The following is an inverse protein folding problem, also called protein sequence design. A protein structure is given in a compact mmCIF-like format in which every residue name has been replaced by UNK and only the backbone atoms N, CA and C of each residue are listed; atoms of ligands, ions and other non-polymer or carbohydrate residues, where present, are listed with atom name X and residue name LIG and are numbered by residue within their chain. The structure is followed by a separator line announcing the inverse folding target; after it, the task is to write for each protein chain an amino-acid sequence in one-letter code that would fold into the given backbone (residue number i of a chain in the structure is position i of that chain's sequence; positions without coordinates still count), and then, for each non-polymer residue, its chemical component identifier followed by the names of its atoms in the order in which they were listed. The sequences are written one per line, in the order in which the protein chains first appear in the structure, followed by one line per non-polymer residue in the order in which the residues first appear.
data_IF_985814985876
#
_entry.id   IF_985814985876
#
_cell.length_a   1.000
_cell.length_b   1.000
_cell.length_c   1.000
_cell.angle_alpha   90.00
_cell.angle_beta   90.00
_cell.angle_gamma   90.00
#
_symmetry.space_group_name_H-M   'P 1'
#
loop_
_entity.id
_entity.type
_entity.pdbx_description
1 polymer ?
#
# COMPACT_ATOMS: atom_id res chain seq x y z
N UNK A 1 40.73 -24.82 -22.62
CA UNK A 1 39.04 -25.56 -22.20
C UNK A 1 38.83 -24.63 -21.30
N UNK A 2 38.28 -23.02 -21.44
CA UNK A 2 38.21 -21.98 -20.03
C UNK A 2 37.38 -21.22 -20.51
N UNK A 3 35.84 -21.44 -20.33
CA UNK A 3 34.62 -20.97 -20.83
C UNK A 3 34.34 -19.74 -18.96
N UNK A 4 34.67 -18.65 -19.72
CA UNK A 4 33.97 -17.06 -18.46
C UNK A 4 33.06 -17.38 -18.88
N UNK A 5 32.37 -17.31 -17.50
CA UNK A 5 30.47 -17.31 -17.17
C UNK A 5 30.69 -15.74 -17.41
N UNK A 6 29.56 -14.76 -18.21
CA UNK A 6 29.82 -13.98 -17.72
C UNK A 6 28.12 -13.91 -16.71
N UNK A 7 28.09 -12.98 -16.01
CA UNK A 7 27.14 -12.73 -14.80
C UNK A 7 26.57 -11.73 -15.59
N UNK A 8 24.81 -11.67 -15.36
CA UNK A 8 23.66 -11.07 -15.39
C UNK A 8 24.13 -10.07 -14.52
N UNK A 9 23.72 -8.91 -14.63
CA UNK A 9 23.69 -7.75 -13.99
C UNK A 9 22.62 -7.25 -12.78
N UNK A 10 22.20 -7.69 -11.51
CA UNK A 10 21.35 -7.58 -10.75
C UNK A 10 20.24 -6.55 -10.69
N UNK A 11 20.22 -5.83 -11.75
CA UNK A 11 19.46 -4.26 -11.83
C UNK A 11 18.27 -4.60 -12.36
N UNK A 12 17.29 -5.91 -12.16
CA UNK A 12 15.97 -5.86 -12.77
C UNK A 12 15.21 -7.05 -11.70
N UNK A 13 14.63 -6.20 -10.62
CA UNK A 13 13.17 -6.90 -10.42
C UNK A 13 13.02 -6.52 -8.58
N UNK A 14 12.39 -5.16 -8.54
CA UNK A 14 12.07 -4.71 -7.57
C UNK A 14 10.46 -4.00 -7.51
N UNK A 15 9.72 -5.13 -8.03
CA UNK A 15 8.19 -4.72 -7.68
C UNK A 15 7.97 -3.89 -6.19
N UNK A 16 7.82 -2.76 -6.53
CA UNK A 16 7.42 -1.76 -5.59
C UNK A 16 5.92 -2.16 -5.30
N UNK A 17 5.24 -2.64 -3.94
CA UNK A 17 3.79 -2.28 -3.55
C UNK A 17 3.88 -0.72 -2.81
N UNK A 18 3.40 -0.09 -3.61
CA UNK A 18 2.96 1.08 -2.40
C UNK A 18 1.94 2.01 -3.47
N UNK A 19 1.19 2.13 -2.35
CA UNK A 19 -0.07 3.25 -2.40
C UNK A 19 -1.04 2.80 -1.49
N UNK A 20 -0.23 3.34 -0.07
CA UNK A 20 -2.01 2.93 1.24
C UNK A 20 -1.78 4.81 1.31
N UNK A 21 -2.54 5.62 0.70
CA UNK A 21 -2.92 7.04 1.67
C UNK A 21 -3.59 6.96 3.18
N UNK A 22 -2.73 6.96 3.91
CA UNK A 22 -2.45 7.89 5.45
C UNK A 22 -3.68 8.86 5.01
N UNK A 23 -4.43 9.26 4.90
CA UNK A 23 -5.07 10.30 5.77
C UNK A 23 -6.48 9.88 5.70
N UNK A 24 -6.94 9.63 6.57
CA UNK A 24 -8.51 9.48 7.30
C UNK A 24 -8.08 9.34 8.59
N UNK A 25 -7.74 10.59 9.67
CA UNK A 25 -8.04 10.69 10.75
C UNK A 25 -9.73 10.90 10.87
N UNK A 26 -10.29 9.88 11.44
CA UNK A 26 -11.97 9.59 11.80
C UNK A 26 -11.93 10.79 13.24
N UNK A 27 -11.04 11.87 13.52
CA UNK A 27 -11.20 12.22 14.42
C UNK A 27 -12.31 13.68 13.73
N UNK A 28 -13.44 13.66 14.79
CA UNK A 28 -14.32 15.21 14.26
C UNK A 28 -15.60 14.82 13.41
N UNK A 29 -16.41 14.32 13.18
CA UNK A 29 -18.02 14.63 12.85
C UNK A 29 -18.58 15.94 13.40
N UNK A 30 -17.70 16.78 12.57
CA UNK A 30 -19.26 18.53 12.67
C UNK A 30 -18.89 19.19 11.49
N UNK A 31 -19.65 19.40 10.48
CA UNK A 31 -19.23 20.01 8.96
C UNK A 31 -19.65 21.47 9.19
N UNK A 32 -19.17 22.45 8.41
CA UNK A 32 -18.93 23.83 8.20
C UNK A 32 -18.25 24.26 7.38
N UNK A 33 -18.77 24.19 6.01
CA UNK A 33 -18.13 25.18 4.46
C UNK A 33 -16.91 25.52 4.57
N UNK A 34 -16.83 25.21 3.14
CA UNK A 34 -17.99 25.80 1.59
C UNK A 34 -17.45 25.26 0.02
N UNK A 35 -18.08 25.30 -0.21
CA UNK A 35 -19.49 26.49 -1.29
C UNK A 35 -20.52 25.29 -1.63
N UNK A 36 -21.57 25.16 -2.04
CA UNK A 36 -22.94 26.35 -1.87
C UNK A 36 -23.77 26.51 -2.80
N UNK A 37 -25.33 26.24 -2.08
CA UNK A 37 -26.52 27.23 -2.92
C UNK A 37 -27.30 27.13 -1.41
N UNK A 38 -27.67 28.30 -1.46
CA UNK A 38 -28.30 28.86 -0.11
C UNK A 38 -30.34 29.16 -0.79
N UNK A 39 -30.67 28.83 0.42
CA UNK A 39 -32.31 29.56 0.28
C UNK A 39 -32.95 29.32 2.31
N UNK A 40 -33.51 30.34 2.56
CA UNK A 40 -33.43 30.40 4.07
C UNK A 40 -34.05 29.92 5.46
N UNK A 41 -33.81 30.42 6.43
CA UNK A 41 -34.13 30.07 7.94
C UNK A 41 -35.68 29.60 7.87
N UNK A 42 -35.65 28.33 9.08
CA UNK A 42 -37.38 28.39 9.23
C UNK A 42 -38.06 27.04 10.43
N UNK A 43 -37.75 27.52 11.85
CA UNK A 43 -38.40 26.74 12.70
C UNK A 43 -38.83 25.52 12.66
N UNK A 44 -38.75 24.50 13.03
CA UNK A 44 -39.86 23.54 14.10
C UNK A 44 -41.08 22.78 13.20
N UNK A 45 -41.18 21.56 13.22
CA UNK A 45 -42.45 20.39 13.90
C UNK A 45 -42.59 19.43 12.06
N UNK A 46 -42.30 18.28 12.13
CA UNK A 46 -42.81 17.42 11.05
C UNK A 46 -42.00 16.88 10.48
N UNK A 47 -41.75 15.60 10.72
CA UNK A 47 -41.25 14.43 9.44
C UNK A 47 -42.41 14.16 8.98
N UNK A 48 -43.21 14.15 8.04
CA UNK A 48 -43.72 13.64 6.67
C UNK A 48 -42.93 12.60 6.00
N UNK A 49 -43.53 11.40 5.25
CA UNK A 49 -42.25 10.82 4.00
C UNK A 49 -42.03 11.74 3.62
N UNK A 50 -40.68 11.79 2.96
CA UNK A 50 -40.57 12.25 1.33
C UNK A 50 -40.26 11.31 0.59
N UNK A 51 -41.00 11.62 -0.50
CA UNK A 51 -40.57 10.65 -1.92
C UNK A 51 -39.74 10.93 -2.61
N UNK A 52 -39.19 9.79 -3.01
CA UNK A 52 -38.16 9.83 -3.65
C UNK A 52 -37.53 10.15 -5.10
N UNK A 53 -37.02 11.65 -5.19
CA UNK A 53 -36.88 11.93 -6.63
C UNK A 53 -35.80 11.12 -7.50
N UNK A 54 -35.65 11.25 -8.37
CA UNK A 54 -34.77 10.19 -9.15
C UNK A 54 -33.50 10.80 -9.27
N UNK A 55 -32.56 10.10 -9.32
CA UNK A 55 -31.05 10.95 -9.78
C UNK A 55 -31.08 10.93 -10.92
N UNK A 56 -30.14 11.96 -11.56
CA UNK A 56 -29.92 12.13 -12.97
C UNK A 56 -28.74 11.34 -13.60
N UNK A 57 -29.19 10.67 -14.73
CA UNK A 57 -28.32 10.29 -15.49
C UNK A 57 -27.25 10.69 -16.09
N UNK A 58 -26.07 10.71 -15.84
CA UNK A 58 -24.73 11.15 -17.19
C UNK A 58 -24.82 10.73 -17.83
N UNK A 59 -25.29 10.50 -19.13
CA UNK A 59 -25.27 10.40 -20.91
C UNK A 59 -23.66 10.94 -21.38
N UNK A 60 -22.77 10.48 -21.23
CA UNK A 60 -21.78 10.72 -21.88
C UNK A 60 -21.44 9.66 -22.93
N UNK A 61 -21.15 10.32 -23.89
CA UNK A 61 -21.19 9.68 -25.65
C UNK A 61 -20.11 8.47 -25.29
N UNK A 62 -20.49 7.88 -25.97
CA UNK A 62 -19.21 6.57 -26.00
C UNK A 62 -18.11 6.74 -27.12
N UNK A 63 -17.45 6.57 -26.56
CA UNK A 63 -15.80 7.15 -27.34
C UNK A 63 -15.42 6.13 -28.05
N UNK A 64 -16.06 6.07 -29.36
CA UNK A 64 -15.46 4.87 -29.73
C UNK A 64 -13.84 5.34 -30.10
N UNK A 65 -12.76 3.82 -30.40
CA UNK A 65 -11.36 3.58 -30.70
C UNK A 65 -11.05 4.39 -31.57
N UNK A 66 -11.93 4.49 -32.75
CA UNK A 66 -11.27 4.92 -33.90
C UNK A 66 -10.86 7.03 -34.26
N UNK A 67 -11.74 7.47 -33.37
CA UNK A 67 -10.74 8.64 -33.22
C UNK A 67 -9.12 9.11 -32.94
N UNK A 68 -8.75 8.00 -32.03
CA UNK A 68 -7.37 8.52 -31.70
C UNK A 68 -6.47 8.21 -32.84
N UNK A 69 -7.06 7.00 -33.82
CA UNK A 69 -5.75 6.62 -35.07
C UNK A 69 -5.99 7.98 -36.49
N UNK A 70 -7.26 8.36 -36.21
CA UNK A 70 -7.18 9.55 -37.16
C UNK A 70 -5.93 10.98 -36.65
N UNK A 71 -6.05 11.07 -35.46
CA UNK A 71 -5.10 12.65 -35.38
C UNK A 71 -3.32 12.45 -35.35
N UNK A 72 -3.11 10.70 -35.56
CA UNK A 72 -1.78 10.77 -35.70
C UNK A 72 -1.04 10.61 -37.30
N UNK A 73 -2.03 10.63 -38.26
CA UNK A 73 -1.59 10.90 -39.82
C UNK A 73 -1.70 11.83 -40.06
N UNK A 74 -2.35 13.18 -39.90
CA UNK A 74 -2.78 14.60 -40.39
C UNK A 74 -0.89 15.36 -40.47
N UNK A 75 0.19 15.30 -39.89
CA UNK A 75 0.86 16.14 -39.49
C UNK A 75 2.32 15.79 -39.94
N UNK A 76 2.40 15.21 -41.48
CA UNK A 76 3.93 14.96 -41.81
C UNK A 76 3.59 15.33 -43.58
N UNK A 77 3.34 16.46 -43.97
CA UNK A 77 3.64 16.81 -45.18
C UNK A 77 3.82 18.43 -45.39
N UNK A 78 4.88 18.72 -44.97
CA UNK A 78 5.18 20.32 -45.68
C UNK A 78 7.09 20.39 -45.53
N UNK A 79 6.86 21.03 -46.44
CA UNK A 79 8.67 21.70 -46.24
C UNK A 79 10.12 20.45 -47.05
N UNK A 80 10.11 20.67 -47.72
CA UNK A 80 10.83 19.91 -48.80
C UNK A 80 12.40 21.77 -49.17
N UNK A 81 13.07 21.63 -48.41
CA UNK A 81 14.52 22.64 -48.70
C UNK A 81 15.18 21.67 -48.74
N UNK A 82 16.10 21.85 -50.11
CA UNK A 82 17.12 21.15 -50.48
C UNK A 82 18.47 21.43 -49.62
N UNK A 83 18.11 21.06 -48.32
CA UNK A 83 20.03 21.25 -47.42
C UNK A 83 20.49 20.09 -47.78
N UNK A 84 21.36 19.83 -47.82
CA UNK A 84 22.47 18.64 -47.49
C UNK A 84 23.00 18.66 -45.67
N UNK A 85 21.52 18.66 -44.77
CA UNK A 85 22.03 17.99 -42.95
C UNK A 85 21.92 16.78 -43.34
N UNK A 86 23.15 15.93 -42.92
CA UNK A 86 23.19 14.24 -42.54
C UNK A 86 21.71 13.94 -41.49
N UNK A 87 21.10 13.92 -42.34
CA UNK A 87 20.23 12.80 -41.37
C UNK A 87 20.48 12.04 -40.81
N UNK A 88 21.54 12.23 -39.34
CA UNK A 88 21.37 11.00 -38.75
C UNK A 88 20.35 10.60 -38.41
N UNK A 89 19.84 9.51 -38.80
CA UNK A 89 18.38 9.30 -38.44
C UNK A 89 18.74 8.22 -37.34
N UNK A 90 18.59 9.05 -35.98
CA UNK A 90 18.34 8.78 -34.67
C UNK A 90 17.43 7.88 -34.83
N UNK A 91 17.51 6.76 -34.72
CA UNK A 91 16.54 5.37 -34.44
C UNK A 91 15.59 5.84 -33.35
N UNK A 92 14.25 5.77 -33.99
CA UNK A 92 13.37 6.67 -33.15
C UNK A 92 12.99 5.55 -32.23
N UNK A 93 13.50 5.76 -31.01
CA UNK A 93 13.21 4.71 -29.95
C UNK A 93 11.72 3.91 -29.54
N UNK A 94 11.86 2.30 -29.98
CA UNK A 94 10.76 1.93 -29.89
C UNK A 94 10.48 1.99 -28.65
N UNK A 95 9.48 2.21 -28.41
CA UNK A 95 8.62 2.12 -27.21
C UNK A 95 8.46 0.83 -26.75
N UNK A 96 8.38 0.14 -25.20
CA UNK A 96 8.09 -1.05 -25.21
C UNK A 96 6.20 -1.12 -25.05
N UNK A 97 5.99 -2.05 -25.92
CA UNK A 97 4.08 -2.48 -26.09
C UNK A 97 4.25 -2.18 -24.78
N UNK A 98 3.18 -2.10 -24.04
CA UNK A 98 2.78 -2.17 -22.71
C UNK A 98 1.07 -2.81 -22.81
N UNK A 99 0.76 -3.90 -22.43
CA UNK A 99 -0.33 -4.11 -22.38
C UNK A 99 -1.40 -4.01 -21.23
N UNK A 100 -1.89 -3.12 -21.43
CA UNK A 100 -3.24 -2.43 -19.94
C UNK A 100 -3.42 -3.92 -19.09
N UNK A 101 -3.34 -3.35 -18.17
CA UNK A 101 -3.97 -4.25 -16.89
C UNK A 101 -5.32 -3.81 -16.63
N UNK A 102 -6.51 -4.59 -16.46
CA UNK A 102 -7.65 -4.40 -16.79
C UNK A 102 -8.01 -3.74 -15.28
N UNK A 103 -8.75 -2.41 -15.45
CA UNK A 103 -8.92 -1.50 -14.40
C UNK A 103 -9.54 -2.29 -13.18
N UNK A 104 -10.06 -3.80 -13.00
CA UNK A 104 -10.11 -4.29 -12.02
C UNK A 104 -8.79 -4.71 -11.07
N UNK A 105 -7.83 -4.93 -11.83
CA UNK A 105 -6.69 -5.32 -10.88
C UNK A 105 -6.10 -4.32 -10.25
N UNK A 106 -6.11 -2.80 -10.95
CA UNK A 106 -5.90 -1.74 -10.28
C UNK A 106 -6.81 -1.56 -8.88
N UNK A 107 -7.78 -1.63 -9.33
CA UNK A 107 -8.57 -1.73 -7.82
C UNK A 107 -8.62 -2.67 -7.12
N UNK A 108 -8.58 -4.21 -7.20
CA UNK A 108 -7.44 -5.20 -6.56
C UNK A 108 -6.10 -4.89 -5.92
N UNK A 109 -5.35 -3.75 -6.17
CA UNK A 109 -4.13 -3.37 -5.91
C UNK A 109 -4.13 -2.30 -4.75
N UNK A 110 -5.37 -2.15 -4.17
CA UNK A 110 -5.27 -0.83 -2.81
C UNK A 110 -6.21 -1.65 -1.97
N UNK A 111 -5.51 -1.28 -1.01
CA UNK A 111 -5.78 -1.67 0.33
C UNK A 111 -6.00 -0.16 1.26
N UNK A 112 -6.58 -0.21 2.36
CA UNK A 112 -6.56 0.84 3.54
C UNK A 112 -6.26 0.02 4.79
N UNK A 113 -4.65 1.25 4.99
CA UNK A 113 -3.94 1.55 6.26
C UNK A 113 -5.29 1.50 7.39
N UNK A 114 -5.15 0.76 8.73
CA UNK A 114 -6.00 0.28 9.93
C UNK A 114 -5.14 0.57 11.11
N UNK A 115 -5.66 0.77 12.56
CA UNK A 115 -4.93 0.87 13.67
C UNK A 115 -5.94 0.03 14.55
N UNK A 116 -5.99 -1.47 14.23
CA UNK A 116 -6.99 -2.19 15.10
C UNK A 116 -6.49 -2.44 16.48
N UNK A 117 -5.08 -2.12 16.69
CA UNK A 117 -4.67 -1.63 17.97
C UNK A 117 -5.05 -0.52 19.04
N UNK A 118 -5.39 0.43 18.26
CA UNK A 118 -5.61 1.93 18.74
C UNK A 118 -7.36 1.45 19.73
N UNK A 119 -7.32 0.72 20.70
CA UNK A 119 -8.56 0.72 21.25
C UNK A 119 -9.17 1.81 21.74
N UNK A 120 -8.54 3.18 21.82
CA UNK A 120 -9.01 4.03 22.50
C UNK A 120 -10.04 5.01 21.59
N UNK A 121 -9.59 4.93 20.17
CA UNK A 121 -9.77 5.56 19.45
C UNK A 121 -11.62 4.88 18.40
N UNK A 122 -12.08 5.30 17.17
CA UNK A 122 -13.00 4.45 16.54
C UNK A 122 -12.63 3.14 16.08
N UNK A 123 -11.17 2.88 16.29
CA UNK A 123 -11.14 1.74 15.91
C UNK A 123 -11.51 0.62 16.90
N UNK A 124 -11.28 0.68 18.04
CA UNK A 124 -12.43 0.07 19.14
C UNK A 124 -14.16 -0.45 19.10
N UNK A 125 -14.55 -0.02 17.58
CA UNK A 125 -15.59 -0.45 16.64
C UNK A 125 -15.51 -1.30 15.87
N UNK A 126 -14.88 -2.20 15.68
CA UNK A 126 -14.11 -3.45 14.90
C UNK A 126 -15.23 -3.39 14.14
N UNK A 127 -16.41 -4.27 14.53
CA UNK A 127 -17.30 -4.42 13.04
C UNK A 127 -17.67 -3.60 12.85
N UNK A 128 -18.16 -2.44 13.27
CA UNK A 128 -18.76 -1.45 12.47
C UNK A 128 -17.85 -0.67 10.96
N UNK A 129 -16.41 -0.38 11.25
CA UNK A 129 -15.24 0.17 10.38
C UNK A 129 -15.32 -1.00 9.70
N UNK A 130 -15.09 -2.28 9.70
CA UNK A 130 -14.66 -2.89 8.76
C UNK A 130 -15.99 -3.51 7.84
N UNK A 131 -17.29 -3.07 8.53
CA UNK A 131 -18.54 -3.57 7.37
C UNK A 131 -18.51 -2.16 6.72
N UNK A 132 -18.02 -0.71 6.91
CA UNK A 132 -17.92 0.40 6.35
C UNK A 132 -17.10 0.24 4.95
N UNK A 133 -15.84 -0.21 5.44
CA UNK A 133 -14.46 -0.88 4.89
C UNK A 133 -15.20 -1.63 3.20
N UNK A 134 -15.58 -2.87 3.99
CA UNK A 134 -16.36 -3.74 2.80
C UNK A 134 -17.53 -3.12 2.31
N UNK A 135 -18.60 -2.42 2.47
CA UNK A 135 -19.16 -1.74 1.59
C UNK A 135 -18.35 -0.26 0.42
N UNK A 136 -17.29 0.10 0.98
CA UNK A 136 -17.00 0.93 0.00
C UNK A 136 -15.98 -0.37 -1.43
N UNK A 137 -16.09 -1.78 -1.27
CA UNK A 137 -15.41 -2.53 -2.14
C UNK A 137 -13.75 -2.94 -1.50
N UNK A 138 -13.80 -2.44 -0.95
CA UNK A 138 -12.03 -2.79 -0.40
C UNK A 138 -11.86 -4.25 0.42
N UNK A 139 -10.80 -4.63 -0.73
CA UNK A 139 -10.73 -6.43 -0.24
C UNK A 139 -9.47 -6.56 1.08
N UNK A 140 -8.57 -5.57 1.04
CA UNK A 140 -7.41 -5.43 1.88
C UNK A 140 -7.45 -4.24 3.08
N UNK A 141 -6.97 -4.75 4.13
CA UNK A 141 -6.43 -3.94 4.91
C UNK A 141 -4.87 -4.14 5.06
N UNK A 142 -4.14 -2.70 6.05
CA UNK A 142 -2.89 -2.76 6.56
C UNK A 142 -3.26 -2.43 7.97
N UNK A 143 -2.19 -3.20 9.10
CA UNK A 143 -2.21 -2.54 10.66
C UNK A 143 -1.52 -4.13 11.02
N UNK A 144 -1.13 -3.49 11.87
CA UNK A 144 -0.50 -3.64 13.37
C UNK A 144 -1.26 -4.95 14.26
N UNK A 145 -0.92 -5.85 13.73
CA UNK A 145 -1.40 -7.25 14.68
C UNK A 145 -0.69 -7.68 15.76
N UNK A 146 -1.76 -7.81 17.18
CA UNK A 146 -0.88 -7.54 18.41
C UNK A 146 -1.97 -8.56 19.36
N UNK A 147 -1.23 -9.66 19.12
CA UNK A 147 -1.88 -11.53 19.67
C UNK A 147 -2.64 -11.31 20.94
N UNK A 148 -1.90 -10.49 21.66
CA UNK A 148 -2.73 -10.02 23.18
C UNK A 148 -3.60 -9.13 23.53
N UNK A 149 -4.23 -8.05 22.29
CA UNK A 149 -4.96 -7.16 22.05
C UNK A 149 -6.37 -7.84 22.35
N UNK A 150 -7.27 -7.65 23.22
CA UNK A 150 -8.79 -7.89 22.84
C UNK A 150 -9.32 -7.62 21.68
N UNK A 151 -8.66 -6.41 20.86
CA UNK A 151 -9.20 -6.56 19.72
C UNK A 151 -8.87 -7.06 18.40
N UNK A 152 -7.73 -7.95 18.43
CA UNK A 152 -7.49 -9.17 17.61
C UNK A 152 -8.39 -10.12 17.40
N UNK A 153 -8.85 -10.88 18.35
CA UNK A 153 -10.06 -11.87 18.00
C UNK A 153 -11.04 -10.98 17.37
N UNK A 154 -11.54 -10.14 17.62
CA UNK A 154 -13.02 -9.77 17.19
C UNK A 154 -12.42 -8.98 15.60
N UNK A 155 -11.17 -8.73 15.35
CA UNK A 155 -10.59 -7.85 14.12
C UNK A 155 -10.57 -9.59 13.28
N UNK A 156 -10.19 -10.41 13.28
CA UNK A 156 -9.51 -11.54 12.69
C UNK A 156 -11.42 -12.27 12.37
N UNK A 157 -12.36 -12.14 13.76
CA UNK A 157 -13.85 -12.35 13.30
C UNK A 157 -14.25 -11.95 11.78
N UNK A 158 -13.98 -10.40 11.96
CA UNK A 158 -14.42 -9.14 11.27
C UNK A 158 -14.29 -9.22 9.92
N UNK A 159 -12.93 -9.22 9.49
CA UNK A 159 -11.59 -9.74 8.30
C UNK A 159 -12.88 -11.06 7.77
N UNK A 160 -12.62 -12.15 8.10
CA UNK A 160 -13.19 -13.40 8.08
C UNK A 160 -14.65 -13.15 7.53
N UNK A 161 -15.52 -12.60 8.19
CA UNK A 161 -17.42 -12.49 7.34
C UNK A 161 -17.38 -11.29 6.72
N UNK A 162 -16.25 -10.49 6.56
CA UNK A 162 -16.30 -9.39 5.12
C UNK A 162 -15.61 -10.22 4.08
N UNK A 163 -14.73 -11.10 4.06
CA UNK A 163 -13.80 -11.43 3.04
C UNK A 163 -12.44 -10.94 2.76
N UNK A 164 -11.70 -9.93 4.16
CA UNK A 164 -11.07 -8.92 3.75
C UNK A 164 -9.85 -10.04 4.64
N UNK A 165 -8.84 -9.53 3.49
CA UNK A 165 -7.36 -10.07 4.21
C UNK A 165 -6.68 -9.00 4.79
N UNK A 166 -6.04 -9.29 5.77
CA UNK A 166 -5.26 -8.71 6.37
C UNK A 166 -3.51 -8.62 5.89
N UNK A 167 -3.06 -7.34 5.84
CA UNK A 167 -1.70 -7.41 6.25
C UNK A 167 -1.12 -7.15 7.09
N UNK A 168 0.09 -7.77 8.01
CA UNK A 168 -0.07 -7.85 9.12
C UNK A 168 1.60 -7.17 9.71
N UNK A 169 1.32 -6.26 10.06
CA UNK A 169 2.79 -4.88 10.36
C UNK A 169 2.98 -6.36 11.87
N UNK A 170 4.35 -6.74 12.09
CA UNK A 170 4.03 -7.53 13.20
C UNK A 170 5.28 -7.12 14.57
N UNK A 171 6.01 -5.95 14.22
CA UNK A 171 6.95 -5.11 14.66
C UNK A 171 6.87 -3.99 14.93
N UNK A 172 6.69 -3.06 15.72
CA UNK A 172 6.71 -1.85 16.20
C UNK A 172 8.15 -0.76 15.95
N UNK A 173 7.94 0.38 15.57
CA UNK A 173 8.89 1.37 15.81
C UNK A 173 9.73 1.45 16.89
N UNK A 174 9.10 0.93 18.17
CA UNK A 174 9.52 1.15 19.73
C UNK A 174 11.02 -0.03 19.80
N UNK A 175 10.73 -0.96 19.44
CA UNK A 175 11.61 -1.93 19.74
C UNK A 175 11.43 -2.10 20.46
N UNK A 176 10.64 -2.03 21.66
CA UNK A 176 10.13 -2.52 22.95
C UNK A 176 9.38 -4.21 22.77
N UNK A 177 9.58 -4.82 21.20
CA UNK A 177 8.98 -6.02 21.26
C UNK A 177 10.40 -7.20 21.09
N UNK A 178 10.13 -8.20 22.44
CA UNK A 178 11.15 -9.21 22.54
C UNK A 178 11.42 -10.11 21.55
N UNK A 179 12.17 -10.70 20.87
CA UNK A 179 12.25 -12.03 20.28
C UNK A 179 11.65 -13.11 19.98
N UNK A 180 11.38 -13.31 21.38
CA UNK A 180 10.29 -14.09 21.68
C UNK A 180 8.92 -14.24 21.75
N UNK A 181 8.73 -12.67 21.70
CA UNK A 181 7.55 -11.69 21.56
C UNK A 181 7.30 -12.21 20.08
N UNK A 182 7.83 -11.73 19.41
CA UNK A 182 7.74 -11.16 17.99
C UNK A 182 7.46 -13.04 17.38
N UNK A 183 7.84 -14.15 17.44
CA UNK A 183 7.78 -15.42 17.46
C UNK A 183 6.43 -15.83 17.84
N UNK A 184 6.33 -15.39 19.04
CA UNK A 184 4.60 -15.97 19.43
C UNK A 184 3.67 -15.12 18.49
N UNK A 185 3.39 -13.90 18.20
CA UNK A 185 3.20 -13.02 17.35
C UNK A 185 2.79 -13.94 15.84
N UNK A 186 3.79 -14.50 15.16
CA UNK A 186 3.42 -15.00 13.91
C UNK A 186 3.13 -16.26 14.13
N UNK A 187 3.65 -17.14 15.44
CA UNK A 187 2.63 -18.29 15.20
C UNK A 187 1.51 -18.43 15.74
N UNK A 188 1.03 -17.04 16.56
CA UNK A 188 -0.13 -16.68 16.68
C UNK A 188 -1.61 -16.50 15.41
N UNK A 189 -0.44 -15.78 14.33
CA UNK A 189 -1.04 -15.99 12.89
C UNK A 189 -1.11 -17.10 12.47
N UNK A 190 -0.64 -17.52 12.49
CA UNK A 190 -0.24 -19.31 11.91
C UNK A 190 -1.38 -20.03 12.49
N UNK A 191 -1.65 -20.05 13.53
CA UNK A 191 -2.92 -20.77 14.44
C UNK A 191 -4.23 -20.15 13.80
N UNK A 192 -4.20 -18.51 14.08
CA UNK A 192 -5.67 -18.22 14.16
C UNK A 192 -5.51 -17.32 13.04
N UNK A 193 -5.21 -17.06 11.79
CA UNK A 193 -5.75 -16.04 11.21
C UNK A 193 -4.73 -16.32 9.63
N UNK A 194 -4.27 -17.29 9.58
CA UNK A 194 -3.66 -17.61 8.28
C UNK A 194 -4.15 -17.48 7.01
N UNK A 195 -5.36 -17.94 6.95
CA UNK A 195 -6.55 -17.82 5.54
C UNK A 195 -6.87 -16.47 5.41
N UNK A 196 -7.03 -15.00 6.93
CA UNK A 196 -6.95 -13.97 6.16
C UNK A 196 -4.95 -13.42 5.92
N UNK A 197 -4.40 -14.25 6.49
CA UNK A 197 -3.09 -13.17 6.43
C UNK A 197 -2.88 -12.76 4.68
N UNK A 198 -2.33 -11.69 4.22
CA UNK A 198 -2.36 -11.43 2.76
C UNK A 198 -0.46 -11.39 2.97
N UNK A 199 -0.04 -10.68 3.91
CA UNK A 199 1.43 -11.07 4.21
C UNK A 199 1.73 -10.48 5.61
N UNK A 200 2.96 -10.89 5.99
CA UNK A 200 3.91 -10.50 7.36
C UNK A 200 4.49 -9.39 7.01
N UNK A 201 4.63 -7.93 7.38
CA UNK A 201 5.60 -7.14 7.12
C UNK A 201 6.66 -7.03 8.25
N UNK A 202 7.52 -6.73 7.99
CA UNK A 202 9.21 -6.30 8.55
C UNK A 202 8.60 -5.59 10.03
N UNK A 203 9.96 -4.47 9.82
CA UNK A 203 10.12 -3.75 11.23
C UNK A 203 9.40 -2.37 10.49
N UNK A 204 8.44 -1.68 11.25
CA UNK A 204 7.45 -0.02 10.79
C UNK A 204 8.24 1.03 11.45
N UNK A 205 8.86 1.75 10.39
CA UNK A 205 9.42 2.83 10.24
C UNK A 205 11.08 3.20 11.05
N UNK A 206 11.59 2.12 11.14
CA UNK A 206 12.51 2.05 11.82
C UNK A 206 14.27 3.19 11.69
N UNK A 207 13.99 3.79 10.65
CA UNK A 207 14.69 5.00 10.40
C UNK A 207 13.73 6.49 10.48
N UNK A 208 13.26 6.52 11.91
CA UNK A 208 12.15 7.75 11.85
C UNK A 208 11.35 7.40 13.67
N UNK A 209 12.13 8.64 14.52
CA UNK A 209 11.29 8.49 15.34
C UNK A 209 10.08 10.22 15.61
N UNK A 210 9.22 9.33 16.35
CA UNK A 210 7.94 10.22 16.29
C UNK A 210 8.31 11.60 16.87
N UNK A 211 8.97 11.59 17.88
CA UNK A 211 9.20 12.75 18.62
C UNK A 211 9.80 13.56 18.54
N UNK A 212 10.65 13.48 17.19
CA UNK A 212 11.97 14.01 15.96
C UNK A 212 13.44 14.15 16.67
N UNK A 213 13.69 13.40 17.79
CA UNK A 213 14.77 12.56 17.72
C UNK A 213 15.50 11.77 16.88
N UNK A 214 17.08 11.62 16.93
CA UNK A 214 17.66 10.63 15.38
C UNK A 214 17.39 8.99 16.31
N UNK A 215 16.97 8.80 15.40
CA UNK A 215 16.62 7.19 15.28
C UNK A 215 18.23 6.77 15.78
N UNK A 216 18.08 5.60 16.76
CA UNK A 216 19.09 4.46 17.20
C UNK A 216 19.89 4.66 16.04
N UNK A 217 21.14 4.78 16.11
CA UNK A 217 22.47 4.19 14.88
C UNK A 217 22.19 2.92 14.67
N UNK A 218 22.11 2.15 15.28
CA UNK A 218 21.95 0.45 15.26
C UNK A 218 20.80 0.47 14.74
N UNK A 219 19.92 1.18 14.61
CA UNK A 219 18.73 0.39 13.30
C UNK A 219 18.69 -0.13 12.53
N UNK A 220 19.69 -0.09 11.49
CA UNK A 220 19.87 -1.02 10.32
C UNK A 220 20.10 -2.61 10.57
N UNK A 221 20.91 -2.75 11.90
CA UNK A 221 21.51 -3.86 12.06
C UNK A 221 20.16 -4.48 12.96
N UNK A 222 19.41 -3.68 13.84
CA UNK A 222 18.35 -4.37 14.89
C UNK A 222 17.15 -4.42 13.71
N UNK A 223 16.93 -3.85 12.79
CA UNK A 223 16.18 -4.17 11.24
C UNK A 223 16.08 -5.35 10.83
N UNK A 224 17.79 -5.99 10.16
CA UNK A 224 17.95 -6.87 9.78
C UNK A 224 17.82 -8.22 10.75
N UNK A 225 18.47 -8.49 11.91
CA UNK A 225 17.74 -8.95 13.14
C UNK A 225 16.17 -9.53 12.98
N UNK A 226 16.01 -8.61 13.00
CA UNK A 226 14.18 -8.58 13.11
C UNK A 226 14.02 -9.01 11.93
N UNK A 227 14.32 -8.87 10.78
CA UNK A 227 13.69 -9.22 9.47
C UNK A 227 13.91 -10.79 9.43
N UNK A 228 15.03 -10.84 9.30
CA UNK A 228 15.97 -12.44 9.61
C UNK A 228 14.42 -12.86 10.21
N UNK A 229 14.06 -12.73 11.74
CA UNK A 229 13.74 -13.77 12.30
C UNK A 229 12.31 -14.12 12.25
N UNK A 230 11.52 -12.49 11.00
CA UNK A 230 10.80 -12.87 11.01
C UNK A 230 10.29 -14.07 10.05
N UNK A 231 11.03 -13.66 8.93
CA UNK A 231 11.51 -14.67 7.52
C UNK A 231 11.48 -15.68 7.83
N UNK A 232 12.90 -16.37 8.79
CA UNK A 232 12.67 -17.50 9.64
C UNK A 232 11.38 -17.87 9.80
N UNK A 233 10.76 -17.30 10.69
CA UNK A 233 9.05 -18.12 11.62
C UNK A 233 8.42 -17.93 10.56
N UNK A 234 8.45 -17.32 9.34
CA UNK A 234 7.21 -17.01 8.66
C UNK A 234 7.03 -18.52 7.51
N UNK A 235 8.53 -18.39 7.47
CA UNK A 235 9.02 -19.39 5.67
C UNK A 235 9.14 -20.93 6.94
N UNK A 236 9.50 -21.05 7.77
CA UNK A 236 9.14 -22.48 8.73
C UNK A 236 8.26 -22.46 9.34
N UNK A 237 7.39 -22.40 9.04
CA UNK A 237 5.21 -22.66 9.43
C UNK A 237 5.04 -22.87 8.08
N UNK A 238 4.75 -24.34 7.97
CA UNK A 238 3.99 -25.06 6.54
C UNK A 238 2.45 -24.25 6.54
N UNK A 239 1.86 -23.57 7.86
CA UNK A 239 -0.07 -23.11 7.64
C UNK A 239 0.84 -21.04 7.13
N UNK A 240 1.81 -21.10 7.34
CA UNK A 240 2.00 -19.69 6.28
C UNK A 240 2.97 -19.42 5.32
N UNK A 241 3.07 -20.89 4.48
CA UNK A 241 3.60 -21.22 3.51
C UNK A 241 2.98 -20.18 1.66
N UNK A 242 1.72 -19.92 2.12
CA UNK A 242 1.80 -18.80 1.03
C UNK A 242 1.80 -17.52 1.44
N UNK A 243 1.92 -17.38 2.53
CA UNK A 243 2.07 -16.06 2.57
C UNK A 243 3.53 -15.37 2.49
N UNK A 244 3.55 -14.18 2.27
CA UNK A 244 4.47 -13.57 1.68
C UNK A 244 5.00 -12.51 2.69
N UNK A 245 6.38 -12.61 2.86
CA UNK A 245 7.30 -11.57 4.06
C UNK A 245 7.61 -10.36 3.39
N UNK A 246 7.25 -9.21 3.86
CA UNK A 246 6.94 -7.85 3.21
C UNK A 246 8.36 -7.24 4.29
N UNK A 247 9.51 -6.83 3.86
CA UNK A 247 10.72 -5.76 4.11
C UNK A 247 10.46 -5.05 5.50
N UNK A 248 11.39 -4.18 5.70
CA UNK A 248 10.88 -2.82 6.94
C UNK A 248 9.91 -1.91 6.11
N UNK A 249 9.17 -1.70 6.42
CA UNK A 249 8.43 0.24 5.87
C UNK A 249 9.16 1.10 6.46
N UNK A 250 10.72 2.01 5.41
CA UNK A 250 11.25 3.11 5.64
C UNK A 250 10.47 4.35 5.79
N UNK A 251 10.14 5.16 6.28
CA UNK A 251 9.98 5.88 5.91
C UNK A 251 10.63 7.02 5.16
N UNK A 252 10.25 7.04 3.96
CA UNK A 252 10.60 8.03 2.67
C UNK A 252 10.75 9.19 2.52
N UNK A 253 11.55 10.16 3.13
CA UNK A 253 11.74 11.50 3.04
C UNK A 253 13.01 11.49 2.40
N UNK A 254 13.20 13.36 2.25
CA UNK A 254 14.67 13.65 1.31
C UNK A 254 15.54 12.50 2.11
N UNK A 255 16.41 12.11 1.24
CA UNK A 255 17.52 11.42 1.25
C UNK A 255 17.57 9.76 2.19
N UNK A 256 16.39 9.07 1.74
CA UNK A 256 15.96 7.93 2.28
C UNK A 256 16.64 6.99 1.12
N UNK A 257 16.75 7.45 -0.05
CA UNK A 257 18.01 6.09 -0.99
C UNK A 257 19.16 5.81 -0.35
N UNK A 258 19.57 6.08 0.32
CA UNK A 258 20.83 5.81 0.78
C UNK A 258 20.33 4.67 2.08
N UNK A 259 19.56 4.88 2.97
CA UNK A 259 19.37 4.30 3.81
C UNK A 259 18.45 2.51 2.68
N UNK A 260 17.93 2.98 1.77
CA UNK A 260 17.89 1.76 1.25
C UNK A 260 18.95 1.01 1.05
N UNK A 261 19.48 1.98 -0.17
CA UNK A 261 20.71 1.19 -0.62
C UNK A 261 21.87 0.91 0.86
N UNK A 262 21.80 1.01 2.03
CA UNK A 262 22.69 0.40 3.44
C UNK A 262 21.67 -0.52 3.77
N UNK A 263 20.66 -0.98 3.73
CA UNK A 263 19.61 -2.04 3.65
C UNK A 263 20.08 -3.00 2.87
N UNK A 264 20.17 -2.81 1.62
CA UNK A 264 20.85 -3.50 0.38
C UNK A 264 22.06 -4.01 0.77
N UNK A 265 23.28 -3.19 0.79
CA UNK A 265 24.53 -3.49 1.09
C UNK A 265 24.67 -4.54 2.27
N UNK A 266 23.81 -4.24 3.39
CA UNK A 266 23.44 -5.12 4.58
C UNK A 266 22.88 -6.58 4.33
N UNK A 267 22.44 -6.65 3.05
CA UNK A 267 21.79 -8.23 2.62
C UNK A 267 20.27 -8.62 2.85
N UNK A 268 19.65 -7.22 3.52
CA UNK A 268 18.08 -7.68 3.58
C UNK A 268 17.20 -8.43 2.70
N UNK A 269 17.73 -8.30 0.94
CA UNK A 269 17.04 -8.75 0.16
C UNK A 269 16.62 -10.17 0.19
N UNK A 270 17.88 -10.70 1.51
CA UNK A 270 17.87 -11.81 1.50
C UNK A 270 16.45 -12.34 2.21
N UNK A 271 15.36 -11.68 2.64
CA UNK A 271 14.80 -12.13 4.21
C UNK A 271 13.72 -11.39 4.23
N UNK A 272 13.45 -11.42 2.71
CA UNK A 272 12.00 -10.24 2.42
C UNK A 272 11.90 -10.86 0.55
N UNK A 273 10.26 -10.89 0.42
CA UNK A 273 9.61 -11.09 -0.57
C UNK A 273 9.51 -9.79 -1.23
N UNK A 274 9.04 -8.51 -1.08
CA UNK A 274 8.99 -7.52 -1.25
C UNK A 274 9.30 -6.35 -0.49
N UNK A 275 9.82 -5.00 -1.09
CA UNK A 275 10.28 -4.05 -0.41
C UNK A 275 9.01 -3.27 0.06
N UNK A 276 8.97 -2.38 1.18
CA UNK A 276 7.79 -1.52 1.25
C UNK A 276 8.19 -0.14 2.01
N UNK A 277 7.57 0.73 1.86
CA UNK A 277 7.78 2.28 2.02
C UNK A 277 6.86 2.93 2.39
N UNK A 278 7.11 3.98 3.42
CA UNK A 278 6.45 4.76 3.92
C UNK A 278 6.14 6.41 3.47
N UNK A 279 5.49 6.89 2.17
CA UNK A 279 5.63 8.03 1.73
C UNK A 279 4.55 8.96 1.97
N UNK A 280 4.66 9.87 2.44
CA UNK A 280 3.48 10.81 3.27
C UNK A 280 4.49 12.32 2.40
N UNK A 281 3.21 12.98 1.67
CA UNK A 281 3.54 14.11 0.89
C UNK A 281 3.17 15.24 1.82
N UNK A 282 4.25 16.14 2.38
CA UNK A 282 3.89 17.46 3.12
C UNK A 282 4.85 16.75 4.71
N UNK A 283 6.07 16.29 4.41
CA UNK A 283 6.82 16.26 5.88
C UNK A 283 8.04 17.34 4.64
#
# INVERSE_FOLDING_TARGET
MGGRKQGLSSAQKYQFFTHCFDTAVMSDFSPKLCYGLLLPVGCSRGIERLSSAPVPEFNLPPVSRRHFIAAGLAGASAAAAPGLVGVNSASAAVLPTVRPLSSHKVYEAFGVCSHPNFGKTGYKYTSQWMAALASTGASYLRGMYVHDLAATPTTIKAARSHGIKWGMAVCPDDWGLSDQGLIARIKHIAQYASDICLYVEGVNEPNHERDGSRPASDWPQRTLSKQRLIWQTVKGDSRLSHVKVVGPSLQAVEGTESQYKLMGDLGIAQYMDYAAMHRYHGG
#
